data_IF_690815046102
#
_entry.id   IF_690815046102
#
_cell.length_a   1.000
_cell.length_b   1.000
_cell.length_c   1.000
_cell.angle_alpha   90.00
_cell.angle_beta   90.00
_cell.angle_gamma   90.00
#
_symmetry.space_group_name_H-M   'P 1'
#
loop_
_entity.id
_entity.type
_entity.pdbx_description
1 polymer ?
#
# COMPACT_ATOMS: atom_id res chain seq x y z
N UNK A 1 -41.11 78.19 -16.61
CA UNK A 1 -41.11 77.04 -18.02
C UNK A 1 -40.48 76.18 -17.22
N UNK A 2 -41.21 74.97 -16.32
CA UNK A 2 -42.22 74.44 -17.01
C UNK A 2 -41.57 72.92 -17.74
N UNK A 3 -41.24 71.93 -16.82
CA UNK A 3 -42.07 70.56 -17.67
C UNK A 3 -41.10 69.32 -17.31
N UNK A 4 -41.72 68.89 -16.05
CA UNK A 4 -41.68 67.38 -16.09
C UNK A 4 -42.03 66.35 -16.98
N UNK A 5 -41.82 65.45 -17.20
CA UNK A 5 -41.66 64.10 -16.57
C UNK A 5 -41.01 63.20 -17.30
N UNK A 6 -40.71 61.94 -16.52
CA UNK A 6 -41.33 60.17 -16.15
C UNK A 6 -40.69 59.46 -15.26
N UNK A 7 -40.61 59.23 -14.44
CA UNK A 7 -41.47 57.58 -14.11
C UNK A 7 -40.22 56.41 -14.54
N UNK A 8 -39.37 55.87 -13.60
CA UNK A 8 -39.80 54.14 -13.77
C UNK A 8 -39.09 54.28 -12.24
N UNK A 9 -40.32 54.00 -11.23
CA UNK A 9 -39.90 53.29 -10.16
C UNK A 9 -39.04 51.78 -9.98
N UNK A 10 -37.84 51.48 -9.81
CA UNK A 10 -37.09 50.38 -9.42
C UNK A 10 -37.54 50.24 -8.52
N UNK A 11 -38.49 48.93 -8.07
CA UNK A 11 -38.62 48.32 -6.96
C UNK A 11 -37.69 47.61 -6.49
N UNK A 12 -37.79 47.96 -5.07
CA UNK A 12 -36.50 47.18 -4.56
C UNK A 12 -37.05 46.63 -3.55
N UNK A 13 -37.27 45.14 -4.18
CA UNK A 13 -37.80 44.24 -3.50
C UNK A 13 -36.80 43.40 -3.02
N UNK A 14 -35.85 42.85 -1.56
CA UNK A 14 -35.05 42.10 -1.33
C UNK A 14 -35.04 41.00 -2.08
N UNK A 15 -34.07 40.44 -2.72
CA UNK A 15 -33.84 39.24 -3.14
C UNK A 15 -33.60 38.02 -2.08
N UNK A 16 -34.54 37.38 -2.31
CA UNK A 16 -34.36 36.36 -0.91
C UNK A 16 -33.03 35.38 -1.21
N UNK A 17 -32.36 35.09 -0.29
CA UNK A 17 -31.05 34.06 -0.45
C UNK A 17 -31.83 32.79 -1.30
N UNK A 18 -32.05 32.50 -2.24
CA UNK A 18 -32.05 30.95 -2.91
C UNK A 18 -31.59 30.18 -1.80
N UNK A 19 -31.74 29.20 -1.11
CA UNK A 19 -31.31 28.04 -0.68
C UNK A 19 -30.42 27.09 -1.79
N UNK A 20 -29.93 27.27 -2.09
CA UNK A 20 -28.46 26.84 -2.29
C UNK A 20 -28.76 25.53 -2.06
N UNK A 21 -29.66 24.16 -2.19
CA UNK A 21 -29.20 22.67 -2.02
C UNK A 21 -27.75 22.28 -1.72
N UNK A 22 -26.96 22.93 -0.64
CA UNK A 22 -25.69 22.08 -0.05
C UNK A 22 -26.65 20.23 0.32
N UNK A 23 -26.16 20.01 -1.42
CA UNK A 23 -25.78 18.24 -0.65
C UNK A 23 -24.76 18.27 0.53
N UNK A 24 -25.47 18.37 1.66
CA UNK A 24 -24.34 17.88 2.20
C UNK A 24 -23.98 16.38 2.22
N UNK A 25 -23.14 16.37 2.27
CA UNK A 25 -22.46 15.22 2.07
C UNK A 25 -22.42 14.51 3.50
N UNK A 26 -23.54 14.43 3.71
CA UNK A 26 -23.42 13.14 4.96
C UNK A 26 -22.95 12.14 4.62
N UNK A 27 -21.64 11.73 4.52
CA UNK A 27 -21.02 10.69 4.59
C UNK A 27 -21.62 9.83 6.08
N UNK A 28 -22.57 9.17 5.14
CA UNK A 28 -22.93 8.25 6.62
C UNK A 28 -21.66 7.28 6.29
N UNK A 29 -20.77 7.29 7.37
CA UNK A 29 -19.97 6.14 7.68
C UNK A 29 -20.01 4.64 7.91
N UNK A 30 -21.21 4.30 7.91
CA UNK A 30 -22.05 3.13 7.98
C UNK A 30 -20.93 2.13 6.89
N UNK A 31 -21.51 0.79 7.36
CA UNK A 31 -20.98 0.01 6.51
C UNK A 31 -21.33 -0.68 5.16
N UNK A 32 -22.75 -0.22 5.40
CA UNK A 32 -23.46 -0.69 4.12
C UNK A 32 -23.31 0.39 2.74
N UNK A 33 -23.32 1.69 3.15
CA UNK A 33 -22.79 2.71 2.56
C UNK A 33 -21.41 2.49 1.49
N UNK A 34 -20.63 1.84 2.30
CA UNK A 34 -19.11 2.18 1.65
C UNK A 34 -19.40 0.61 0.39
N UNK A 35 -19.99 -0.23 1.28
CA UNK A 35 -20.05 -1.39 0.15
C UNK A 35 -20.46 -1.22 -1.27
N UNK A 36 -21.98 -0.72 -1.12
CA UNK A 36 -22.50 0.02 -2.16
C UNK A 36 -21.32 0.77 -2.87
N UNK A 37 -20.61 2.12 -2.18
CA UNK A 37 -19.66 2.40 -3.14
C UNK A 37 -19.01 1.98 -4.09
N UNK A 38 -17.62 0.83 -3.05
CA UNK A 38 -17.20 -0.08 -3.63
C UNK A 38 -17.70 -0.98 -4.91
N UNK A 39 -19.11 -1.18 -4.66
CA UNK A 39 -19.47 -2.40 -6.14
C UNK A 39 -20.05 -1.17 -7.08
N UNK A 40 -20.40 -0.53 -7.48
CA UNK A 40 -20.81 0.80 -8.04
C UNK A 40 -19.01 1.29 -8.79
N UNK A 41 -18.40 1.41 -8.15
CA UNK A 41 -16.99 1.92 -9.07
C UNK A 41 -16.32 0.32 -9.48
N UNK A 42 -16.71 -0.82 -8.81
CA UNK A 42 -15.66 -1.93 -10.18
C UNK A 42 -16.86 -2.02 -10.86
N UNK A 43 -18.19 -1.96 -11.25
CA UNK A 43 -19.34 -1.79 -12.25
C UNK A 43 -18.68 -1.03 -13.04
N UNK A 44 -18.43 0.23 -13.05
CA UNK A 44 -18.06 1.30 -13.99
C UNK A 44 -16.60 1.47 -14.13
N UNK A 45 -15.43 0.45 -13.50
CA UNK A 45 -14.63 -0.30 -14.41
C UNK A 45 -14.58 -1.43 -15.30
N UNK A 46 -15.44 -2.18 -14.78
CA UNK A 46 -15.96 -2.77 -15.81
C UNK A 46 -16.49 -2.66 -17.38
N UNK A 47 -17.18 -1.90 -16.94
CA UNK A 47 -17.57 -1.22 -18.61
C UNK A 47 -16.65 -0.94 -19.63
N UNK A 48 -15.12 -0.63 -18.96
CA UNK A 48 -13.73 -0.79 -19.29
C UNK A 48 -13.17 -0.78 -19.67
N UNK A 49 -13.11 -1.91 -18.83
CA UNK A 49 -12.32 -3.11 -18.86
C UNK A 49 -12.76 -4.11 -18.71
N UNK A 50 -11.89 -5.44 -19.47
CA UNK A 50 -12.46 -6.83 -19.22
C UNK A 50 -11.82 -7.44 -17.73
N UNK A 51 -13.06 -7.41 -16.98
CA UNK A 51 -12.62 -7.76 -15.47
C UNK A 51 -13.33 -9.02 -15.25
N UNK A 52 -12.83 -9.51 -14.21
CA UNK A 52 -13.25 -11.04 -13.42
C UNK A 52 -13.16 -10.92 -11.67
N UNK A 53 -14.54 -10.91 -11.11
CA UNK A 53 -14.62 -11.05 -10.08
C UNK A 53 -13.77 -12.58 -9.36
N UNK A 54 -12.86 -12.72 -8.78
CA UNK A 54 -12.04 -13.99 -8.11
C UNK A 54 -12.77 -13.82 -7.11
N UNK A 55 -13.74 -13.47 -5.96
CA UNK A 55 -14.13 -13.46 -4.96
C UNK A 55 -13.27 -12.99 -4.11
N UNK A 56 -13.25 -13.38 -3.11
CA UNK A 56 -12.09 -12.88 -1.50
C UNK A 56 -10.99 -12.57 -1.90
N UNK A 57 -10.13 -12.23 -1.67
CA UNK A 57 -8.80 -12.11 -1.07
C UNK A 57 -8.31 -12.96 -0.75
N UNK A 58 -7.45 -14.28 -1.28
CA UNK A 58 -6.76 -15.47 -0.96
C UNK A 58 -5.43 -15.72 -0.58
N UNK A 59 -4.92 -15.47 -2.39
CA UNK A 59 -3.13 -14.94 -2.70
C UNK A 59 -3.05 -14.06 -3.30
N UNK A 60 -2.19 -13.51 -2.43
CA UNK A 60 -2.06 -12.01 -3.98
C UNK A 60 -0.21 -11.70 -3.46
N UNK A 61 0.57 -12.02 -4.54
CA UNK A 61 1.43 -11.75 -4.69
C UNK A 61 3.04 -12.18 -3.95
N UNK A 62 2.19 -13.63 -3.21
CA UNK A 62 2.73 -14.42 -2.46
C UNK A 62 2.07 -13.93 -0.51
N UNK A 63 1.87 -13.38 -0.55
CA UNK A 63 1.09 -12.87 0.65
C UNK A 63 -0.62 -13.65 0.16
N UNK A 64 -0.61 -14.61 1.42
CA UNK A 64 -1.91 -14.78 2.34
C UNK A 64 -2.52 -14.26 3.06
N UNK A 65 -3.95 -14.13 2.38
CA UNK A 65 -5.13 -13.41 3.27
C UNK A 65 -5.95 -14.09 3.69
N UNK A 66 -5.95 -14.31 4.67
CA UNK A 66 -7.06 -15.15 6.05
C UNK A 66 -8.55 -14.34 6.43
N UNK A 67 -9.07 -14.43 6.15
CA UNK A 67 -10.26 -13.12 6.47
C UNK A 67 -10.59 -14.10 7.57
N UNK A 68 -11.00 -13.43 8.73
CA UNK A 68 -11.66 -14.42 10.05
C UNK A 68 -12.74 -13.28 9.83
N UNK A 69 -13.80 -13.55 11.40
CA UNK A 69 -15.27 -12.66 11.57
C UNK A 69 -14.69 -11.47 11.82
N UNK A 70 -13.79 -10.81 12.21
CA UNK A 70 -13.29 -9.35 12.99
C UNK A 70 -11.84 -9.05 12.71
N UNK A 71 -11.24 -9.80 11.72
CA UNK A 71 -9.97 -9.34 10.89
C UNK A 71 -9.60 -10.15 9.58
N UNK A 72 -8.62 -9.49 9.16
CA UNK A 72 -7.98 -9.68 7.92
C UNK A 72 -6.47 -10.33 8.16
N UNK A 73 -6.11 -11.29 8.08
CA UNK A 73 -5.05 -11.56 8.58
C UNK A 73 -3.93 -11.77 7.35
N UNK A 74 -2.67 -10.96 7.56
CA UNK A 74 -2.07 -11.35 6.01
C UNK A 74 -0.78 -12.37 6.56
N UNK A 75 -0.40 -13.13 6.16
CA UNK A 75 0.90 -13.78 6.32
C UNK A 75 1.30 -14.42 5.12
N UNK A 76 2.73 -14.58 5.01
CA UNK A 76 3.88 -14.67 3.87
C UNK A 76 4.58 -16.24 4.07
N UNK A 77 4.18 -17.34 4.80
CA UNK A 77 4.38 -18.50 5.16
C UNK A 77 5.18 -19.05 3.97
N UNK A 78 3.88 -19.56 3.07
CA UNK A 78 4.66 -20.36 1.82
C UNK A 78 5.79 -19.61 1.43
N UNK A 79 5.49 -18.47 0.90
CA UNK A 79 6.64 -17.06 0.61
C UNK A 79 8.27 -17.44 1.30
N UNK A 80 8.34 -17.39 2.74
CA UNK A 80 9.61 -17.67 3.30
C UNK A 80 9.71 -19.06 3.39
N UNK A 81 9.13 -20.00 3.34
CA UNK A 81 9.58 -21.56 2.63
C UNK A 81 10.31 -21.60 1.67
N UNK A 82 9.68 -21.34 0.46
CA UNK A 82 9.79 -20.88 -0.82
C UNK A 82 11.66 -20.20 -1.14
N UNK A 83 11.42 -19.27 0.10
CA UNK A 83 12.77 -18.34 0.05
C UNK A 83 13.62 -18.85 1.02
N UNK A 84 13.85 -19.63 1.74
CA UNK A 84 14.88 -20.84 2.44
C UNK A 84 14.92 -22.16 1.75
N UNK A 85 14.13 -22.68 1.14
CA UNK A 85 14.70 -23.62 0.02
C UNK A 85 15.49 -23.28 -1.07
N UNK A 86 15.13 -22.09 -1.68
CA UNK A 86 15.69 -21.38 -2.34
C UNK A 86 17.32 -20.94 -2.38
N UNK A 87 17.35 -20.28 -1.17
CA UNK A 87 18.91 -20.04 -0.86
C UNK A 87 19.43 -21.49 0.14
N UNK A 88 18.78 -22.30 0.40
CA UNK A 88 19.27 -23.86 0.83
C UNK A 88 19.19 -23.62 2.61
N UNK A 89 18.69 -22.77 3.30
CA UNK A 89 18.69 -22.26 4.34
C UNK A 89 17.74 -23.14 5.27
N UNK A 90 16.64 -24.45 4.72
CA UNK A 90 15.60 -24.65 5.23
C UNK A 90 15.88 -25.61 6.93
N UNK A 91 17.07 -25.70 6.86
CA UNK A 91 17.94 -26.58 8.08
C UNK A 91 18.71 -25.43 9.28
N UNK A 92 18.12 -24.45 8.61
CA UNK A 92 19.23 -23.45 9.74
C UNK A 92 18.40 -23.36 11.00
N UNK A 93 19.40 -23.55 11.87
CA UNK A 93 18.86 -23.10 12.96
C UNK A 93 17.93 -21.30 13.40
N UNK A 94 16.70 -21.10 14.10
CA UNK A 94 16.27 -20.08 14.31
C UNK A 94 17.50 -19.26 14.85
N UNK A 95 17.40 -17.60 14.72
CA UNK A 95 18.41 -16.47 15.43
C UNK A 95 17.29 -15.95 15.93
N UNK A 96 17.18 -15.51 17.02
CA UNK A 96 16.24 -14.84 17.62
C UNK A 96 16.79 -13.10 17.57
N UNK A 97 18.20 -12.79 17.36
CA UNK A 97 18.80 -11.73 16.84
C UNK A 97 19.16 -11.56 15.49
N UNK A 98 18.59 -10.97 14.22
CA UNK A 98 18.72 -11.16 12.69
C UNK A 98 20.29 -10.60 12.56
N UNK A 99 20.71 -9.42 13.34
CA UNK A 99 22.13 -9.01 12.90
C UNK A 99 22.17 -8.01 14.50
N UNK A 100 23.69 -8.49 15.16
CA UNK A 100 24.16 -8.05 16.23
C UNK A 100 24.35 -6.81 16.21
N UNK A 101 23.86 -6.19 17.09
CA UNK A 101 24.27 -4.36 17.47
C UNK A 101 25.79 -4.17 17.44
N UNK A 102 25.76 -3.12 16.72
CA UNK A 102 27.30 -2.78 16.47
C UNK A 102 28.07 -3.23 15.16
N UNK A 103 27.69 -4.22 14.73
CA UNK A 103 28.11 -4.74 13.40
C UNK A 103 28.40 -4.00 12.52
N UNK A 104 29.72 -3.15 11.84
CA UNK A 104 30.11 -2.18 11.05
C UNK A 104 30.07 -2.95 9.89
N UNK A 105 29.31 -2.91 8.91
CA UNK A 105 29.23 -3.41 7.75
C UNK A 105 30.28 -2.43 6.82
N UNK A 106 30.72 -3.03 6.28
CA UNK A 106 31.50 -1.93 5.54
C UNK A 106 32.15 -2.75 4.01
N UNK A 107 32.21 -1.21 3.34
CA UNK A 107 32.04 -1.72 1.83
C UNK A 107 33.19 -2.07 1.36
N UNK A 108 34.43 -1.84 1.93
CA UNK A 108 35.49 -1.68 1.50
C UNK A 108 36.58 -2.70 2.64
N UNK A 109 36.08 -3.50 2.92
CA UNK A 109 36.16 -4.58 3.57
C UNK A 109 35.93 -6.22 3.18
N UNK A 110 37.44 -6.52 2.70
CA UNK A 110 37.07 -7.66 1.82
C UNK A 110 37.59 -7.45 -0.09
N UNK A 111 37.14 -8.48 -0.47
CA UNK A 111 37.61 -8.44 -2.22
C UNK A 111 35.63 -8.28 -2.88
N UNK A 112 36.19 -7.51 -4.11
CA UNK A 112 34.73 -7.32 -4.35
C UNK A 112 33.99 -8.72 -5.17
N UNK A 113 32.53 -9.26 -4.73
CA UNK A 113 32.13 -9.83 -5.38
C UNK A 113 31.80 -9.67 -6.77
N UNK A 114 32.67 -10.80 -7.68
CA UNK A 114 32.54 -10.59 -8.87
C UNK A 114 31.16 -10.89 -9.78
N UNK A 115 30.48 -11.12 -9.12
CA UNK A 115 28.47 -11.18 -9.54
C UNK A 115 27.90 -11.47 -8.40
N UNK A 116 27.24 -9.90 -8.27
CA UNK A 116 26.33 -9.46 -6.99
C UNK A 116 24.97 -9.95 -7.31
N UNK A 117 24.41 -10.90 -8.51
CA UNK A 117 23.29 -10.99 -9.28
C UNK A 117 22.50 -11.93 -7.51
N UNK A 118 22.70 -12.85 -7.30
CA UNK A 118 22.79 -14.01 -6.07
C UNK A 118 21.91 -12.90 -5.37
N UNK A 119 23.12 -12.52 -4.60
CA UNK A 119 23.02 -11.28 -3.31
C UNK A 119 21.72 -10.49 -3.56
N UNK A 120 21.44 -10.12 -4.70
CA UNK A 120 20.91 -8.96 -5.04
C UNK A 120 19.42 -9.72 -5.03
N UNK A 121 19.54 -10.71 -5.61
CA UNK A 121 18.16 -11.76 -5.82
C UNK A 121 17.66 -11.54 -4.43
N UNK A 122 18.28 -12.42 -3.34
CA UNK A 122 17.98 -12.48 -2.19
C UNK A 122 17.62 -11.49 -1.33
N UNK A 123 18.48 -10.13 -1.27
CA UNK A 123 18.20 -8.97 -0.81
C UNK A 123 16.68 -8.33 -1.42
N UNK A 124 16.18 -8.65 -2.45
CA UNK A 124 15.66 -8.20 -3.03
C UNK A 124 14.42 -9.31 -1.97
N UNK A 125 14.49 -10.48 -1.94
CA UNK A 125 13.41 -11.40 -1.81
C UNK A 125 13.00 -10.97 0.10
N UNK A 126 14.11 -10.74 0.77
CA UNK A 126 14.32 -10.20 2.26
C UNK A 126 13.49 -9.31 2.22
N UNK A 127 13.65 -8.18 1.45
CA UNK A 127 12.79 -7.10 1.60
C UNK A 127 11.70 -7.19 0.97
N UNK A 128 11.13 -7.90 0.14
CA UNK A 128 10.30 -8.04 0.34
C UNK A 128 8.78 -8.75 1.55
N UNK A 129 9.79 -9.59 2.29
CA UNK A 129 9.60 -10.29 3.32
C UNK A 129 9.22 -9.49 4.35
N UNK A 130 9.95 -8.38 4.45
CA UNK A 130 9.89 -7.34 5.62
C UNK A 130 8.12 -6.67 5.86
N UNK A 131 7.11 -7.10 4.57
CA UNK A 131 6.24 -6.68 4.71
C UNK A 131 5.61 -7.03 5.56
N UNK A 132 5.39 -8.56 6.33
CA UNK A 132 4.46 -9.18 7.34
C UNK A 132 5.83 -9.26 8.26
N UNK A 133 7.03 -9.10 8.27
CA UNK A 133 8.18 -9.36 9.04
C UNK A 133 9.13 -8.29 9.49
N UNK A 134 7.92 -7.22 10.40
CA UNK A 134 8.95 -6.33 10.54
C UNK A 134 10.19 -6.26 11.39
N UNK A 135 10.38 -7.56 12.31
CA UNK A 135 11.47 -8.13 13.19
C UNK A 135 12.61 -7.87 12.53
N UNK A 136 12.99 -8.49 11.26
CA UNK A 136 14.24 -8.42 10.26
C UNK A 136 14.15 -7.30 9.70
N UNK A 137 13.47 -6.20 9.65
CA UNK A 137 13.40 -4.72 9.18
C UNK A 137 15.05 -4.10 8.80
N UNK A 138 15.57 -4.44 10.10
CA UNK A 138 16.87 -3.72 10.55
C UNK A 138 18.04 -4.45 9.64
N UNK A 139 18.01 -5.67 10.01
CA UNK A 139 18.67 -6.45 9.06
C UNK A 139 19.24 -6.34 7.82
N UNK A 140 17.90 -6.24 7.26
CA UNK A 140 17.69 -6.28 5.67
C UNK A 140 18.24 -4.78 5.18
N UNK A 141 17.49 -3.62 6.00
CA UNK A 141 18.26 -2.60 5.66
C UNK A 141 19.71 -1.92 5.72
N UNK A 142 20.10 -2.35 6.51
CA UNK A 142 21.38 -3.02 6.47
C UNK A 142 22.42 -3.24 5.26
N UNK A 143 21.52 -4.78 5.19
CA UNK A 143 22.22 -5.21 3.75
C UNK A 143 22.17 -4.75 2.63
N UNK A 144 20.91 -3.74 2.20
CA UNK A 144 20.34 -3.34 1.88
C UNK A 144 21.42 -1.82 0.80
N UNK A 145 21.95 -1.77 2.21
CA UNK A 145 22.98 -0.04 1.33
C UNK A 145 24.29 -0.71 0.82
N UNK A 146 24.60 -2.26 0.90
CA UNK A 146 25.67 -3.24 -0.12
C UNK A 146 25.15 -3.27 -1.53
N UNK A 147 24.17 -2.96 -1.55
CA UNK A 147 24.05 -3.48 -3.03
C UNK A 147 24.12 -3.14 -4.22
N UNK A 148 25.15 -1.73 -4.18
CA UNK A 148 26.01 -0.69 -5.43
C UNK A 148 27.28 -1.16 -5.22
N UNK A 149 27.53 -2.16 -3.83
CA UNK A 149 29.69 -2.15 -3.84
C UNK A 149 29.10 -2.86 -2.91
N UNK A 150 29.26 -4.37 -2.96
CA UNK A 150 29.67 -5.55 -2.11
C UNK A 150 31.29 -5.91 -1.91
N UNK A 151 31.73 -6.20 -0.50
CA UNK A 151 33.08 -6.77 -0.22
C UNK A 151 32.70 -7.98 0.63
N UNK A 152 33.73 -9.02 -0.08
CA UNK A 152 33.46 -10.21 1.38
C UNK A 152 35.46 -10.47 1.49
#
# INVERSE_FOLDING_TARGET
MGQSPILAAVDLSPVQPQSSSQQDLSQDGSPASVSSRLLSFIQRLGTHFAMKDLGDLHFFLGIEAKRTSTALVLTQTKYTLDLLTRTHMQDSKPCPTPLASGSKLSAYDGAPLSDATEYRSIVGALQYLTLTRPDICYAVNQVCQFMHALST
#
